data_IF_260879730948
#
_entry.id   IF_260879730948
#
_cell.length_a   1.000
_cell.length_b   1.000
_cell.length_c   1.000
_cell.angle_alpha   90.00
_cell.angle_beta   90.00
_cell.angle_gamma   90.00
#
_symmetry.space_group_name_H-M   'P 1'
#
loop_
_entity.id
_entity.type
_entity.pdbx_description
1 polymer ?
#
# COMPACT_ATOMS: atom_id res chain seq x y z
N UNK A 1 -10.35 -8.46 11.05
CA UNK A 1 -11.39 -8.63 10.11
C UNK A 1 -11.55 -6.94 9.71
N UNK A 2 -12.36 -6.64 8.10
CA UNK A 2 -12.77 -5.14 7.79
C UNK A 2 -13.85 -5.71 7.02
N UNK A 3 -14.51 -5.00 6.95
CA UNK A 3 -15.91 -4.46 6.43
C UNK A 3 -16.55 -3.32 5.40
N UNK A 4 -15.98 -3.61 4.10
CA UNK A 4 -16.28 -2.19 3.39
C UNK A 4 -17.84 -2.27 2.41
N UNK A 5 -18.34 -1.36 2.64
CA UNK A 5 -19.67 -1.42 1.42
C UNK A 5 -19.18 -1.52 0.12
N UNK A 6 -18.51 -2.51 -0.57
CA UNK A 6 -17.56 -2.61 -2.17
C UNK A 6 -18.88 -2.60 -3.05
N UNK A 7 -19.32 -1.59 -3.35
CA UNK A 7 -20.31 -1.56 -4.64
C UNK A 7 -19.90 -2.61 -5.57
N UNK A 8 -18.43 -2.74 -5.86
CA UNK A 8 -18.43 -3.80 -7.32
C UNK A 8 -17.29 -4.63 -6.62
N UNK A 9 -18.15 -5.77 -6.11
CA UNK A 9 -17.21 -6.85 -5.60
C UNK A 9 -17.22 -8.09 -6.81
N UNK A 10 -15.79 -8.07 -6.85
CA UNK A 10 -15.48 -8.76 -8.14
C UNK A 10 -14.00 -9.74 -7.99
N UNK A 11 -13.48 -10.42 -8.44
CA UNK A 11 -12.32 -11.47 -8.45
C UNK A 11 -12.33 -11.91 -7.09
N UNK A 12 -12.95 -12.45 -6.33
CA UNK A 12 -13.22 -13.34 -5.52
C UNK A 12 -12.24 -12.47 -4.06
N UNK A 13 -11.56 -12.98 -3.13
CA UNK A 13 -10.84 -12.00 -2.58
C UNK A 13 -9.84 -10.80 -3.02
N UNK A 14 -10.06 -10.74 -4.23
CA UNK A 14 -9.16 -9.70 -4.21
C UNK A 14 -9.68 -8.15 -3.93
N UNK A 15 -11.47 -8.46 -4.48
CA UNK A 15 -12.10 -7.26 -4.23
C UNK A 15 -13.61 -7.43 -3.57
N UNK A 16 -13.45 -7.87 -2.13
CA UNK A 16 -14.60 -8.76 -1.58
C UNK A 16 -15.09 -7.39 -0.74
N UNK A 17 -16.15 -7.41 -0.02
CA UNK A 17 -16.68 -6.90 1.58
C UNK A 17 -16.32 -7.17 2.82
N UNK A 18 -15.59 -8.43 2.88
CA UNK A 18 -15.33 -8.70 3.89
C UNK A 18 -13.80 -9.25 3.54
N UNK A 19 -12.75 -8.86 4.35
CA UNK A 19 -11.64 -9.49 4.09
C UNK A 19 -10.50 -9.00 5.18
N UNK A 20 -9.21 -9.63 5.32
CA UNK A 20 -8.39 -9.46 6.55
C UNK A 20 -7.20 -8.40 5.73
N UNK A 21 -7.28 -7.44 6.78
CA UNK A 21 -6.30 -6.64 6.53
C UNK A 21 -5.32 -6.29 8.30
N UNK A 22 -3.99 -6.16 7.79
CA UNK A 22 -3.18 -5.49 9.00
C UNK A 22 -3.44 -3.60 8.64
N UNK A 23 -3.55 -3.03 9.44
CA UNK A 23 -4.15 -1.51 9.31
C UNK A 23 -3.20 -1.13 10.97
N UNK A 24 -2.44 -0.41 11.26
CA UNK A 24 -1.91 0.62 12.05
C UNK A 24 -2.13 2.17 11.75
N UNK A 25 -1.71 2.53 13.00
CA UNK A 25 -1.85 4.14 13.40
C UNK A 25 -0.69 4.44 14.31
N UNK A 26 -0.37 5.87 13.93
CA UNK A 26 0.60 6.47 14.40
C UNK A 26 -0.17 8.10 14.90
N UNK A 27 0.37 8.67 15.96
CA UNK A 27 -0.27 9.49 16.29
C UNK A 27 1.74 10.57 17.01
N UNK A 28 1.22 11.47 16.69
CA UNK A 28 2.67 12.47 16.98
C UNK A 28 2.28 13.67 17.39
N UNK A 29 3.33 14.73 17.92
CA UNK A 29 3.40 15.69 18.29
C UNK A 29 3.58 16.85 17.31
N UNK A 30 4.54 16.41 16.14
CA UNK A 30 5.19 17.04 15.24
C UNK A 30 5.17 16.18 13.87
N UNK A 31 5.57 16.91 12.90
CA UNK A 31 5.58 16.43 11.39
C UNK A 31 6.87 15.37 11.51
N UNK A 32 8.12 15.70 12.00
CA UNK A 32 9.15 15.23 11.99
C UNK A 32 9.16 13.86 12.63
N UNK A 33 8.24 13.90 13.56
CA UNK A 33 8.36 12.66 14.18
C UNK A 33 7.07 11.73 13.04
N UNK A 34 6.18 12.19 12.89
CA UNK A 34 4.94 11.52 11.79
C UNK A 34 6.18 11.05 10.40
N UNK A 35 7.12 12.22 9.89
CA UNK A 35 8.42 11.31 8.69
C UNK A 35 8.91 10.58 8.84
N UNK A 36 9.54 10.68 10.19
CA UNK A 36 10.31 9.37 11.08
C UNK A 36 9.54 7.81 10.38
N UNK A 37 8.41 7.92 11.11
CA UNK A 37 7.56 6.76 11.60
C UNK A 37 7.58 5.88 10.25
N UNK A 38 7.15 7.17 9.23
CA UNK A 38 6.54 7.06 7.64
C UNK A 38 7.75 6.56 7.13
N UNK A 39 8.82 6.73 7.13
CA UNK A 39 9.84 6.43 6.39
C UNK A 39 10.31 5.21 7.05
N UNK A 40 10.17 4.48 7.89
CA UNK A 40 10.75 3.49 8.65
C UNK A 40 9.30 2.35 8.00
N UNK A 41 8.11 2.82 8.07
CA UNK A 41 6.72 2.01 7.84
C UNK A 41 6.92 1.39 6.35
N UNK A 42 7.65 2.47 5.32
CA UNK A 42 8.12 2.26 4.13
C UNK A 42 8.91 1.38 3.78
N UNK A 43 10.01 1.68 4.31
CA UNK A 43 10.93 0.44 4.36
C UNK A 43 10.69 -0.82 4.54
N UNK A 44 10.12 -0.67 5.89
CA UNK A 44 9.21 -2.38 6.39
C UNK A 44 8.54 -2.64 5.33
N UNK A 45 7.55 -1.96 4.78
CA UNK A 45 6.79 -2.68 3.70
C UNK A 45 7.27 -3.19 2.65
N UNK A 46 8.44 -2.56 1.97
CA UNK A 46 9.36 -3.18 1.01
C UNK A 46 9.67 -4.52 1.18
N UNK A 47 10.37 -4.52 2.56
CA UNK A 47 11.04 -5.50 3.43
C UNK A 47 9.81 -6.96 3.03
N UNK A 48 8.55 -6.12 3.64
CA UNK A 48 7.78 -7.33 3.47
C UNK A 48 7.70 -7.77 2.64
N UNK A 49 6.87 -7.38 1.45
CA UNK A 49 7.10 -7.78 0.04
C UNK A 49 8.00 -8.41 -0.63
N UNK A 50 9.42 -7.97 -0.20
CA UNK A 50 10.71 -8.40 -1.09
C UNK A 50 10.97 -10.11 -0.46
N UNK A 51 10.29 -10.21 1.18
CA UNK A 51 10.33 -11.54 1.73
C UNK A 51 9.00 -12.20 1.52
N UNK A 52 8.14 -11.61 0.71
CA UNK A 52 7.12 -12.43 0.53
C UNK A 52 7.51 -13.16 -0.91
N UNK A 53 8.68 -12.42 -1.52
CA UNK A 53 9.00 -13.30 -3.24
C UNK A 53 7.74 -12.09 -4.28
N UNK A 54 7.49 -11.09 -4.05
CA UNK A 54 6.71 -10.95 -5.33
C UNK A 54 7.60 -9.86 -5.70
N UNK A 55 7.31 -9.23 -7.00
CA UNK A 55 7.39 -8.15 -7.70
C UNK A 55 6.54 -7.31 -7.93
N UNK A 56 6.90 -6.19 -6.93
CA UNK A 56 5.92 -4.97 -6.85
C UNK A 56 6.96 -3.35 -7.30
N UNK A 57 6.00 -2.39 -6.61
CA UNK A 57 6.90 -1.40 -7.21
C UNK A 57 5.83 -0.33 -5.94
N UNK A 58 6.44 0.47 -5.31
CA UNK A 58 6.23 1.43 -4.15
C UNK A 58 5.89 2.47 -5.31
N UNK A 59 4.36 2.98 -5.38
CA UNK A 59 4.00 4.53 -6.25
C UNK A 59 3.66 5.35 -5.38
N UNK A 60 4.21 6.18 -5.65
CA UNK A 60 3.88 7.53 -5.12
C UNK A 60 2.05 7.95 -5.64
N UNK A 61 1.31 7.53 -4.76
CA UNK A 61 -0.46 8.08 -5.11
C UNK A 61 -0.84 9.49 -4.71
N UNK A 62 -1.55 9.88 -4.96
CA UNK A 62 -2.71 10.82 -4.90
C UNK A 62 -3.50 10.59 -3.41
N UNK A 63 -3.44 11.82 -2.34
CA UNK A 63 -4.25 11.42 -1.53
C UNK A 63 -5.84 11.31 -1.34
N UNK A 64 -6.30 11.63 -2.39
CA UNK A 64 -7.78 11.55 -2.64
C UNK A 64 -8.50 12.35 -1.15
N UNK A 65 -9.98 11.76 -1.15
CA UNK A 65 -10.29 12.53 0.02
C UNK A 65 -9.74 12.16 1.10
N UNK A 66 -9.14 10.83 1.36
CA UNK A 66 -8.41 10.68 2.25
C UNK A 66 -7.85 11.86 2.40
N UNK A 67 -6.84 12.67 2.21
CA UNK A 67 -6.09 13.81 2.56
C UNK A 67 -4.97 13.76 3.01
N UNK A 68 -4.28 15.03 3.55
CA UNK A 68 -2.50 14.84 3.97
C UNK A 68 -1.51 14.81 2.79
N UNK A 69 -0.42 14.78 3.14
CA UNK A 69 0.67 15.73 2.51
C UNK A 69 1.80 14.45 1.81
N UNK A 70 1.08 13.28 1.43
CA UNK A 70 1.75 12.24 0.74
C UNK A 70 1.37 10.90 1.21
N UNK A 71 1.20 10.36 -0.03
CA UNK A 71 1.04 8.75 0.39
C UNK A 71 2.08 7.61 -0.56
N UNK A 72 2.24 6.68 -0.51
CA UNK A 72 2.91 5.67 -0.50
C UNK A 72 1.79 4.60 -1.54
N UNK A 73 1.30 3.89 -2.34
CA UNK A 73 0.82 2.84 -2.40
C UNK A 73 1.86 1.30 -2.80
N UNK A 74 1.27 0.11 -2.66
CA UNK A 74 2.26 -0.70 -3.00
C UNK A 74 1.91 -1.86 -3.83
N UNK A 75 1.83 -1.65 -5.10
CA UNK A 75 1.38 -2.59 -6.25
C UNK A 75 2.47 -3.21 -6.36
N UNK A 76 1.60 -5.19 -6.54
CA UNK A 76 1.80 -5.91 -7.32
C UNK A 76 1.81 -5.82 -8.55
N UNK A 77 2.96 -6.13 -9.30
CA UNK A 77 2.72 -6.52 -11.13
C UNK A 77 1.99 -7.61 -11.50
N UNK A 78 1.42 -7.11 -11.92
CA UNK A 78 -0.03 -8.25 -12.46
C UNK A 78 -0.75 -8.17 -13.96
N UNK A 79 -1.03 -8.79 -14.72
CA UNK A 79 -1.67 -8.43 -16.06
C UNK A 79 -2.92 -7.79 -15.60
N UNK A 80 -3.73 -8.37 -14.60
CA UNK A 80 -4.84 -8.86 -14.13
C UNK A 80 -5.03 -7.24 -13.03
N UNK A 81 -4.08 -6.77 -12.94
CA UNK A 81 -4.26 -5.10 -12.21
C UNK A 81 -5.25 -4.52 -12.41
N UNK A 82 -6.08 -3.65 -11.33
CA UNK A 82 -6.67 -2.48 -11.83
C UNK A 82 -6.27 -1.12 -12.74
N UNK A 83 -5.38 -0.78 -11.29
CA UNK A 83 -4.11 0.37 -11.57
C UNK A 83 -3.03 0.23 -12.86
N UNK A 84 -3.59 1.41 -13.67
CA UNK A 84 -2.24 1.27 -14.97
C UNK A 84 -0.83 2.17 -14.34
N UNK A 85 0.34 2.32 -14.15
CA UNK A 85 1.19 2.92 -13.43
C UNK A 85 2.28 2.86 -14.70
N UNK A 86 2.96 4.21 -14.57
CA UNK A 86 4.03 3.75 -15.22
C UNK A 86 5.51 3.51 -14.19
N UNK A 87 6.46 2.95 -14.69
CA UNK A 87 8.31 2.83 -14.02
C UNK A 87 9.07 2.81 -14.86
N UNK A 88 10.00 3.33 -14.45
CA UNK A 88 11.17 3.59 -14.81
C UNK A 88 12.38 2.23 -14.24
N UNK A 89 12.75 1.48 -15.70
CA UNK A 89 13.62 0.15 -15.34
C UNK A 89 14.74 0.21 -14.83
N UNK A 90 15.76 1.45 -14.94
CA UNK A 90 16.46 1.62 -14.25
C UNK A 90 16.63 2.55 -12.92
N UNK A 91 15.59 2.61 -12.70
CA UNK A 91 15.19 3.32 -11.04
C UNK A 91 13.86 2.75 -10.37
N UNK A 92 13.87 3.27 -8.87
CA UNK A 92 13.00 2.84 -8.41
C UNK A 92 11.96 3.63 -8.35
N UNK A 93 11.65 4.63 -9.56
CA UNK A 93 10.65 5.19 -10.05
C UNK A 93 9.62 4.89 -10.04
N UNK A 94 8.16 4.75 -9.37
CA UNK A 94 7.37 4.68 -10.07
C UNK A 94 5.96 5.12 -9.65
N UNK A 95 5.21 5.63 -10.27
CA UNK A 95 3.77 6.56 -10.33
C UNK A 95 2.41 5.96 -11.13
N UNK A 96 1.26 6.38 -10.51
CA UNK A 96 0.62 6.37 -10.95
C UNK A 96 0.23 7.17 -12.80
N UNK A 97 -0.25 7.16 -13.76
CA UNK A 97 -0.55 7.55 -14.75
C UNK A 97 -0.81 9.38 -14.56
N UNK A 98 -1.61 9.73 -13.57
CA UNK A 98 -2.03 10.95 -13.33
C UNK A 98 -0.74 11.85 -12.46
N UNK A 99 -0.34 11.30 -12.10
CA UNK A 99 1.13 11.91 -10.94
C UNK A 99 2.90 11.67 -11.93
N UNK A 100 2.60 10.58 -13.07
CA UNK A 100 3.50 10.53 -13.96
C UNK A 100 3.40 11.37 -15.10
N UNK A 101 2.29 11.67 -15.68
CA UNK A 101 1.89 12.85 -16.47
C UNK A 101 3.22 14.11 -16.67
N UNK A 102 3.89 14.62 -15.50
CA UNK A 102 4.84 15.89 -15.22
C UNK A 102 6.01 15.31 -15.07
N UNK A 103 5.86 13.76 -15.36
CA UNK A 103 7.46 13.91 -15.42
C UNK A 103 8.58 13.48 -16.30
N UNK A 104 9.81 14.39 -16.47
CA UNK A 104 10.70 15.02 -16.85
C UNK A 104 10.98 13.66 -18.13
N UNK A 105 11.19 12.36 -18.11
CA UNK A 105 11.32 11.34 -18.57
C UNK A 105 10.21 10.28 -18.85
N UNK A 106 9.20 10.98 -18.71
CA UNK A 106 7.58 10.19 -19.02
C UNK A 106 7.67 8.84 -20.57
N UNK A 107 8.54 9.66 -21.65
CA UNK A 107 8.50 9.20 -22.77
C UNK A 107 9.22 7.70 -22.65
N UNK A 108 10.58 7.56 -21.68
CA UNK A 108 11.26 6.05 -21.37
C UNK A 108 10.16 5.51 -20.49
N UNK A 109 9.42 6.01 -19.48
CA UNK A 109 8.48 4.89 -18.53
C UNK A 109 7.73 3.95 -19.42
N UNK A 110 8.02 2.36 -18.62
CA UNK A 110 7.08 1.40 -19.37
C UNK A 110 5.98 1.62 -18.49
N UNK A 111 4.75 1.03 -19.19
CA UNK A 111 3.63 0.75 -18.58
C UNK A 111 3.12 -0.51 -18.05
N UNK A 112 2.66 -0.64 -16.63
CA UNK A 112 1.96 -2.54 -16.39
C UNK A 112 1.01 -1.70 -15.20
N UNK A 113 0.28 -3.19 -15.37
CA UNK A 113 -1.03 -2.81 -14.42
C UNK A 113 -0.25 -3.89 -13.06
N UNK A 114 -1.11 -2.96 -11.91
CA UNK A 114 -0.77 -3.32 -10.26
C UNK A 114 -2.39 -3.46 -9.95
N UNK A 115 -1.99 -4.67 -9.19
CA UNK A 115 -2.82 -4.94 -7.75
C UNK A 115 -2.34 -4.33 -6.29
N UNK A 116 -2.88 -3.03 -6.28
CA UNK A 116 -2.51 -2.57 -4.66
C UNK A 116 -2.62 -3.60 -3.63
N UNK A 117 -1.74 -3.97 -2.77
CA UNK A 117 -1.66 -4.94 -1.18
C UNK A 117 -1.42 -4.10 -0.38
N UNK A 118 -1.23 -3.49 -0.13
CA UNK A 118 -0.35 -2.40 0.52
C UNK A 118 -0.88 -0.63 0.43
N UNK A 119 -1.04 0.40 1.15
CA UNK A 119 -1.07 1.74 1.48
C UNK A 119 -0.37 2.28 2.64
N UNK A 120 0.31 2.91 2.57
CA UNK A 120 1.00 3.93 3.63
C UNK A 120 0.38 5.51 3.66
N UNK A 121 -0.11 6.12 4.62
CA UNK A 121 -0.51 7.48 4.55
C UNK A 121 0.16 8.67 5.35
N UNK A 122 0.22 10.11 5.16
CA UNK A 122 0.59 11.04 6.13
C UNK A 122 -0.81 11.58 6.19
N UNK A 123 -1.53 11.52 7.49
CA UNK A 123 -2.89 12.27 7.23
C UNK A 123 -2.73 13.52 7.75
N UNK A 124 -1.67 14.05 8.36
CA UNK A 124 -1.54 15.43 9.48
C UNK A 124 -2.99 14.86 10.39
N UNK A 125 -3.36 16.43 10.78
CA UNK A 125 -4.32 16.60 11.90
C UNK A 125 -5.82 16.22 11.49
N UNK A 126 -5.95 15.89 10.14
CA UNK A 126 -7.87 15.74 9.22
C UNK A 126 -8.18 14.71 10.39
N UNK A 127 -8.39 13.92 10.64
CA UNK A 127 -9.10 12.83 11.28
C UNK A 127 -8.85 13.25 13.34
N UNK A 128 -8.11 13.60 13.62
CA UNK A 128 -7.78 14.09 14.85
C UNK A 128 -8.10 15.20 15.52
N UNK A 129 -8.60 16.24 14.50
CA UNK A 129 -9.61 17.51 14.75
C UNK A 129 -11.17 17.31 14.90
N UNK A 130 -11.37 16.40 13.80
CA UNK A 130 -12.58 15.70 14.12
C UNK A 130 -12.76 14.74 15.52
N UNK A 131 -12.03 14.10 15.54
CA UNK A 131 -12.10 12.97 16.79
C UNK A 131 -11.78 14.19 18.06
N UNK A 132 -11.47 15.27 17.89
CA UNK A 132 -11.03 16.13 18.98
C UNK A 132 -9.44 15.02 20.12
N UNK A 133 -9.08 14.49 19.23
CA UNK A 133 -7.67 13.93 20.15
C UNK A 133 -6.47 14.37 19.65
N UNK A 134 -6.37 15.38 20.51
CA UNK A 134 -5.34 15.99 21.50
C UNK A 134 -4.61 15.78 22.69
N UNK A 135 -3.24 16.23 22.38
CA UNK A 135 -2.17 16.05 23.53
C UNK A 135 -2.16 17.29 24.43
N UNK A 136 -1.14 17.73 25.45
CA UNK A 136 -1.28 19.03 26.00
C UNK A 136 -0.06 19.11 26.05
N UNK A 137 0.87 20.42 24.96
CA UNK A 137 2.35 20.35 24.71
C UNK A 137 2.73 21.37 26.14
N UNK A 138 4.09 21.17 25.89
CA UNK A 138 5.16 21.71 26.71
C UNK A 138 4.44 23.08 27.75
N UNK A 139 3.60 24.23 27.22
CA UNK A 139 2.82 25.32 27.45
C UNK A 139 1.20 24.89 28.10
N UNK A 140 1.27 23.75 28.38
CA UNK A 140 -0.40 23.67 28.94
C UNK A 140 -1.32 23.70 28.21
N UNK A 141 -1.23 23.84 26.93
CA UNK A 141 -2.59 23.97 25.88
C UNK A 141 -2.13 22.48 25.05
N UNK A 142 -3.85 22.42 24.98
CA UNK A 142 -4.08 21.31 23.75
C UNK A 142 -3.72 21.23 22.58
N UNK A 143 -3.02 20.56 21.77
CA UNK A 143 -2.73 20.31 20.39
C UNK A 143 -3.35 19.08 19.70
N UNK A 144 -3.46 19.43 18.83
CA UNK A 144 -4.46 18.14 18.02
C UNK A 144 -3.08 17.21 17.39
N UNK A 145 -3.51 15.84 17.67
CA UNK A 145 -2.50 14.95 17.37
C UNK A 145 -2.49 14.60 15.55
N UNK A 146 -0.75 14.69 15.59
CA UNK A 146 -0.62 14.33 13.57
C UNK A 146 -0.63 13.37 13.90
N UNK A 147 -1.29 12.80 12.52
CA UNK A 147 -1.96 10.92 12.36
C UNK A 147 -0.99 10.67 11.00
N UNK A 148 -0.53 9.38 11.18
CA UNK A 148 0.08 8.74 9.94
C UNK A 148 -0.61 7.05 10.39
N UNK A 149 -1.18 6.81 8.55
CA UNK A 149 -1.52 5.46 8.78
C UNK A 149 -1.30 4.36 7.74
N UNK A 150 -0.65 2.98 8.33
CA UNK A 150 -0.76 1.98 7.88
C UNK A 150 -1.26 0.83 7.58
N UNK A 151 -1.68 0.24 6.01
CA UNK A 151 -2.66 -0.80 5.63
C UNK A 151 -2.06 -1.42 4.86
N UNK A 152 -1.97 -2.96 5.02
CA UNK A 152 -2.02 -4.05 4.23
C UNK A 152 -3.38 -4.84 3.54
N UNK A 153 -3.54 -5.18 2.72
CA UNK A 153 -4.58 -6.33 2.60
C UNK A 153 -4.28 -7.29 2.46
N UNK A 154 -4.09 -8.30 3.69
CA UNK A 154 -3.78 -9.56 3.88
C UNK A 154 -3.88 -10.37 2.75
N UNK A 155 -5.76 -10.39 2.92
CA UNK A 155 -6.12 -11.68 2.13
C UNK A 155 -5.72 -11.30 0.30
N UNK A 156 -5.65 -10.29 -0.17
CA UNK A 156 -5.44 -9.66 -0.95
C UNK A 156 -4.04 -9.99 -1.73
N UNK A 157 -2.90 -10.22 -0.71
CA UNK A 157 -1.51 -10.68 -1.13
C UNK A 157 -1.50 -12.33 -1.91
N UNK A 158 -2.65 -12.92 -0.92
CA UNK A 158 -2.67 -13.89 -1.83
C UNK A 158 -3.00 -14.58 -3.12
N UNK A 159 -4.29 -13.37 -3.31
CA UNK A 159 -5.03 -13.49 -4.82
C UNK A 159 -3.79 -12.19 -6.02
N UNK A 160 -2.96 -11.35 -5.05
CA UNK A 160 -1.88 -11.10 -5.74
C UNK A 160 -0.97 -11.93 -6.58
N UNK A 161 -0.63 -12.60 -5.35
CA UNK A 161 0.74 -13.78 -5.59
C UNK A 161 0.03 -14.92 -6.92
N UNK A 162 -1.21 -15.12 -6.46
CA UNK A 162 -1.97 -16.26 -7.92
C UNK A 162 -1.67 -15.46 -9.29
N UNK A 163 -2.50 -14.14 -9.17
CA UNK A 163 -2.35 -13.63 -10.39
C UNK A 163 -0.85 -13.25 -10.93
N UNK A 164 0.38 -13.15 -10.03
CA UNK A 164 1.61 -12.99 -10.61
C UNK A 164 2.27 -14.18 -11.05
N UNK A 165 2.19 -15.20 -10.12
CA UNK A 165 3.23 -16.18 -10.16
C UNK A 165 1.96 -17.64 -10.53
N UNK A 166 1.93 -17.82 -11.77
CA UNK A 166 1.19 -18.88 -12.49
C UNK A 166 1.80 -19.41 -13.58
N UNK A 167 1.56 -20.42 -14.37
CA UNK A 167 1.81 -20.97 -15.48
C UNK A 167 0.25 -22.20 -16.46
N UNK A 168 0.56 -22.38 -16.98
CA UNK A 168 -0.43 -23.01 -17.67
C UNK A 168 -0.72 -24.66 -16.77
N UNK A 169 0.01 -25.12 -16.20
CA UNK A 169 0.08 -26.11 -15.22
C UNK A 169 -1.18 -26.00 -14.03
N UNK A 170 -0.74 -23.99 -13.66
CA UNK A 170 -1.58 -23.81 -12.32
C UNK A 170 -0.90 -23.10 -11.39
N UNK A 171 -1.11 -23.08 -10.70
CA UNK A 171 -0.46 -21.70 -9.30
C UNK A 171 1.03 -22.28 -8.59
N UNK A 172 1.79 -21.16 -8.86
CA UNK A 172 2.87 -20.96 -8.27
C UNK A 172 3.47 -20.02 -7.16
N UNK A 173 3.06 -20.85 -6.01
CA UNK A 173 3.53 -20.26 -4.69
C UNK A 173 5.00 -19.69 -4.45
N UNK A 174 4.73 -18.34 -4.17
CA UNK A 174 6.23 -18.27 -3.10
C UNK A 174 6.38 -19.16 -2.23
N UNK A 175 7.83 -19.63 -2.27
CA UNK A 175 8.09 -20.76 -0.92
C UNK A 175 7.66 -19.87 0.28
N UNK A 176 7.99 -18.32 0.52
CA UNK A 176 7.50 -18.05 1.99
C UNK A 176 6.38 -17.91 2.09
N UNK A 177 5.37 -18.22 1.11
CA UNK A 177 3.82 -18.41 1.05
C UNK A 177 3.23 -19.36 1.11
N UNK A 178 3.78 -20.53 0.84
CA UNK A 178 3.26 -21.79 0.30
C UNK A 178 2.96 -22.87 1.44
N UNK A 179 1.74 -23.09 1.82
CA UNK A 179 1.18 -23.50 3.02
C UNK A 179 2.09 -24.92 3.23
N UNK A 180 3.00 -25.73 2.13
CA UNK A 180 3.87 -26.85 2.54
C UNK A 180 5.17 -26.51 1.93
N UNK A 181 6.31 -26.94 2.31
CA UNK A 181 7.65 -27.00 1.73
C UNK A 181 7.20 -28.19 0.80
N UNK A 182 6.73 -29.47 1.22
CA UNK A 182 7.21 -30.85 0.03
C UNK A 182 5.62 -31.48 0.29
N UNK A 183 4.79 -31.47 -0.56
CA UNK A 183 4.19 -32.36 -0.78
C UNK A 183 4.02 -33.83 -1.26
N UNK A 184 4.05 -34.97 -0.50
CA UNK A 184 4.20 -36.59 -1.06
C UNK A 184 3.04 -36.75 -0.71
N UNK A 185 2.72 -37.38 -2.41
CA UNK A 185 2.10 -38.07 -2.62
C UNK A 185 1.59 -39.70 -1.86
#
# INVERSE_FOLDING_TARGET
MKFRDEIRPRFGVMRAREFLMKDAYSFHADMDSLKRTYQLMYETYNTIFKKIGLNFRAVQADNGAIGGEGSHEFHVLAESGEDELLYDEESDFAANVEIAKNHPNRKNLKSCRGIEVGHIFQLGTKYSNDMRATFIDESGKPCPMIMGCYGIGVSRIVAAAIEQKNDENGIIFPQSIAPFEYLVP
#
